data_IF_765039467539
#
_entry.id   IF_765039467539
#
_cell.length_a   1.000
_cell.length_b   1.000
_cell.length_c   1.000
_cell.angle_alpha   90.00
_cell.angle_beta   90.00
_cell.angle_gamma   90.00
#
_symmetry.space_group_name_H-M   'P 1'
#
loop_
_entity.id
_entity.type
_entity.pdbx_description
1 polymer ?
#
# COMPACT_ATOMS: atom_id res chain seq x y z
N UNK A 1 -24.31 -9.34 14.82
CA UNK A 1 -22.85 -9.31 14.57
C UNK A 1 -22.28 -10.68 13.65
N UNK A 2 -21.82 -10.95 12.58
CA UNK A 2 -21.09 -11.76 11.78
C UNK A 2 -20.19 -11.55 11.97
N UNK A 3 -19.56 -12.41 12.91
CA UNK A 3 -17.84 -12.80 12.76
C UNK A 3 -17.07 -12.54 11.38
N UNK A 4 -16.11 -11.84 11.27
CA UNK A 4 -15.59 -11.41 10.14
C UNK A 4 -14.52 -12.74 9.93
N UNK A 5 -14.76 -13.63 9.38
CA UNK A 5 -14.33 -14.96 9.34
C UNK A 5 -13.45 -14.60 7.73
N UNK A 6 -12.18 -14.34 7.91
CA UNK A 6 -11.67 -14.22 7.03
C UNK A 6 -10.86 -15.61 6.66
N UNK A 7 -11.65 -16.56 5.78
CA UNK A 7 -11.53 -17.44 5.17
C UNK A 7 -10.54 -17.65 3.77
N UNK A 8 -9.56 -18.30 4.07
CA UNK A 8 -8.64 -18.43 3.05
C UNK A 8 -9.68 -19.26 1.79
N UNK A 9 -9.53 -18.78 0.77
CA UNK A 9 -10.21 -19.59 -0.18
C UNK A 9 -9.29 -21.12 -1.25
N UNK A 10 -10.15 -22.12 -0.75
CA UNK A 10 -9.49 -23.48 -1.15
C UNK A 10 -9.49 -23.60 -2.58
N UNK A 11 -8.51 -24.54 -3.74
CA UNK A 11 -8.73 -24.92 -4.60
C UNK A 11 -10.47 -25.41 -5.04
N UNK A 12 -10.99 -26.23 -3.94
CA UNK A 12 -12.17 -26.56 -4.04
C UNK A 12 -13.36 -25.80 -4.73
N UNK A 13 -13.62 -24.88 -3.43
CA UNK A 13 -14.11 -23.24 -3.64
C UNK A 13 -14.28 -23.00 -5.10
N UNK A 14 -12.97 -22.22 -5.22
CA UNK A 14 -12.76 -21.80 -6.44
C UNK A 14 -13.20 -22.51 -7.45
N UNK A 15 -13.23 -23.70 -7.71
CA UNK A 15 -13.73 -24.25 -8.99
C UNK A 15 -14.90 -24.69 -8.78
N UNK A 16 -15.82 -24.44 -7.91
CA UNK A 16 -17.23 -24.71 -7.31
C UNK A 16 -17.86 -23.25 -7.92
N UNK A 17 -16.88 -22.58 -7.76
CA UNK A 17 -17.26 -20.66 -7.92
C UNK A 17 -17.32 -20.62 -9.32
N UNK A 18 -16.60 -21.06 -10.02
CA UNK A 18 -15.54 -20.73 -11.56
C UNK A 18 -16.55 -21.66 -12.34
N UNK A 19 -17.25 -23.03 -11.76
CA UNK A 19 -18.16 -23.71 -12.80
C UNK A 19 -19.49 -22.94 -12.94
N UNK A 20 -20.24 -22.67 -11.45
CA UNK A 20 -21.67 -22.15 -11.77
C UNK A 20 -21.34 -20.33 -12.21
N UNK A 21 -20.21 -19.91 -12.14
CA UNK A 21 -20.47 -18.97 -12.89
C UNK A 21 -20.25 -19.02 -14.34
N UNK A 22 -19.78 -20.29 -15.06
CA UNK A 22 -19.41 -19.91 -16.43
C UNK A 22 -20.65 -20.84 -16.44
N UNK A 23 -21.18 -22.03 -16.29
CA UNK A 23 -22.61 -22.02 -16.18
C UNK A 23 -23.93 -21.15 -15.84
N UNK A 24 -24.07 -20.00 -15.20
CA UNK A 24 -25.25 -18.80 -15.29
C UNK A 24 -24.72 -17.95 -16.84
N UNK A 25 -23.26 -17.50 -17.18
CA UNK A 25 -22.72 -17.38 -18.18
C UNK A 25 -23.49 -17.41 -19.78
N UNK A 26 -23.49 -18.84 -19.92
CA UNK A 26 -23.69 -19.57 -20.33
C UNK A 26 -25.28 -19.17 -20.78
N UNK A 27 -26.51 -19.31 -20.13
CA UNK A 27 -27.42 -18.94 -20.12
C UNK A 27 -27.78 -17.82 -20.76
N UNK A 28 -26.71 -16.54 -20.92
CA UNK A 28 -26.70 -15.10 -21.43
C UNK A 28 -27.63 -13.93 -20.23
N UNK A 29 -28.12 -14.81 -19.03
CA UNK A 29 -28.66 -13.65 -17.80
C UNK A 29 -27.69 -13.22 -16.79
N UNK A 30 -28.25 -12.51 -16.01
CA UNK A 30 -27.58 -11.50 -14.85
C UNK A 30 -27.28 -12.60 -13.86
N UNK A 31 -25.86 -13.15 -13.43
CA UNK A 31 -25.28 -13.90 -12.78
C UNK A 31 -26.14 -13.80 -11.25
N UNK A 32 -26.51 -14.86 -10.73
CA UNK A 32 -27.21 -14.97 -9.36
C UNK A 32 -26.35 -15.22 -8.02
N UNK A 33 -25.83 -14.28 -7.68
CA UNK A 33 -25.02 -14.42 -6.58
C UNK A 33 -25.35 -15.20 -5.68
N UNK A 34 -26.94 -15.41 -5.35
CA UNK A 34 -27.34 -16.23 -3.91
C UNK A 34 -27.56 -17.49 -4.60
N UNK A 35 -27.70 -17.86 -5.63
CA UNK A 35 -27.23 -19.22 -5.93
C UNK A 35 -26.14 -19.25 -6.06
N UNK A 36 -25.47 -18.81 -6.75
CA UNK A 36 -23.59 -18.93 -6.20
C UNK A 36 -23.43 -19.19 -5.09
N UNK A 37 -23.35 -18.30 -3.97
CA UNK A 37 -23.40 -18.70 -2.87
C UNK A 37 -23.60 -19.93 -1.74
N UNK A 38 -25.09 -20.37 -2.48
CA UNK A 38 -25.53 -22.04 -2.13
C UNK A 38 -24.45 -23.11 -2.32
N UNK A 39 -23.66 -22.82 -3.08
CA UNK A 39 -22.73 -23.66 -3.78
C UNK A 39 -21.63 -23.45 -2.69
N UNK A 40 -21.46 -22.54 -2.42
CA UNK A 40 -20.12 -22.28 -1.43
C UNK A 40 -20.53 -21.47 -0.18
N UNK A 41 -21.24 -22.12 0.49
CA UNK A 41 -21.95 -22.04 1.96
C UNK A 41 -20.85 -21.39 2.69
N UNK A 42 -19.35 -22.00 2.60
CA UNK A 42 -18.12 -21.23 3.81
C UNK A 42 -18.25 -19.72 3.66
N UNK A 43 -18.49 -19.07 2.63
CA UNK A 43 -18.37 -17.63 2.25
C UNK A 43 -19.57 -16.60 1.62
N UNK A 44 -19.78 -15.75 1.90
CA UNK A 44 -20.54 -14.69 1.45
C UNK A 44 -21.06 -14.46 0.46
N UNK A 45 -21.94 -13.86 -0.49
CA UNK A 45 -22.38 -13.53 -1.35
C UNK A 45 -21.11 -12.32 -1.91
N UNK A 46 -20.63 -11.50 -1.10
CA UNK A 46 -19.59 -10.45 -1.14
C UNK A 46 -17.95 -10.81 -1.95
N UNK A 47 -17.99 -12.27 -0.58
CA UNK A 47 -16.72 -12.62 -0.98
C UNK A 47 -16.99 -13.64 -2.56
N UNK A 48 -17.78 -13.94 -2.75
CA UNK A 48 -17.73 -14.69 -4.15
C UNK A 48 -17.86 -14.15 -4.93
N UNK A 49 -18.29 -12.38 -5.09
CA UNK A 49 -18.54 -11.53 -6.29
C UNK A 49 -16.77 -10.79 -6.15
N UNK A 50 -16.41 -10.51 -4.59
CA UNK A 50 -14.90 -10.05 -5.21
C UNK A 50 -14.28 -11.52 -5.50
N UNK A 51 -14.20 -12.90 -5.06
CA UNK A 51 -13.17 -13.36 -6.10
C UNK A 51 -13.38 -13.61 -7.30
N UNK A 52 -14.94 -13.48 -7.88
CA UNK A 52 -15.14 -13.72 -9.33
C UNK A 52 -14.32 -12.41 -9.81
N UNK A 53 -14.31 -10.77 -9.18
CA UNK A 53 -13.60 -9.94 -9.87
C UNK A 53 -11.85 -10.40 -9.46
N UNK A 54 -11.21 -10.91 -8.77
CA UNK A 54 -9.91 -11.38 -8.70
C UNK A 54 -10.13 -12.42 -10.20
N UNK A 55 -10.54 -13.44 -10.33
CA UNK A 55 -10.83 -14.56 -11.70
C UNK A 55 -10.73 -14.04 -13.11
N UNK A 56 -11.51 -13.70 -12.83
CA UNK A 56 -12.73 -13.14 -14.52
C UNK A 56 -12.33 -11.27 -14.82
N UNK A 57 -12.37 -10.29 -14.03
CA UNK A 57 -11.84 -9.32 -14.48
C UNK A 57 -10.35 -9.74 -14.65
N UNK A 58 -9.90 -8.96 -16.22
CA UNK A 58 -8.58 -8.86 -16.07
C UNK A 58 -7.74 -8.12 -14.70
N UNK A 59 -6.89 -9.04 -14.30
CA UNK A 59 -6.03 -7.66 -13.67
C UNK A 59 -5.67 -6.44 -14.19
N UNK A 60 -5.92 -5.54 -13.44
CA UNK A 60 -5.83 -4.16 -14.38
C UNK A 60 -4.82 -3.88 -14.29
N UNK A 61 -4.53 -3.67 -15.26
CA UNK A 61 -2.98 -3.65 -15.94
C UNK A 61 -2.62 -2.95 -14.94
N UNK A 62 -1.64 -3.56 -13.99
CA UNK A 62 -0.71 -2.99 -13.46
C UNK A 62 0.41 -1.82 -14.23
N UNK A 63 -0.35 -0.68 -14.64
CA UNK A 63 0.43 -0.24 -15.75
C UNK A 63 2.05 -0.21 -14.87
N UNK A 64 2.85 -0.15 -15.71
CA UNK A 64 4.17 -0.44 -15.28
C UNK A 64 4.44 0.37 -14.22
N UNK A 65 4.64 -0.24 -12.99
CA UNK A 65 4.70 0.52 -11.49
C UNK A 65 6.06 0.87 -11.93
N UNK A 66 5.57 2.23 -11.72
CA UNK A 66 6.36 3.41 -12.43
C UNK A 66 8.11 3.31 -11.25
N UNK A 67 8.61 2.84 -12.51
CA UNK A 67 10.39 2.86 -11.88
C UNK A 67 11.13 4.06 -11.65
N UNK A 68 11.32 4.08 -9.89
CA UNK A 68 11.77 5.85 -9.95
C UNK A 68 13.64 5.18 -9.96
N UNK A 69 14.07 6.43 -10.48
CA UNK A 69 15.24 6.83 -10.68
C UNK A 69 15.72 7.68 -9.59
N UNK A 70 17.32 7.56 -9.53
CA UNK A 70 17.98 8.01 -8.29
C UNK A 70 17.61 9.52 -8.68
N UNK A 71 17.50 9.84 -10.08
CA UNK A 71 17.40 11.22 -10.07
C UNK A 71 15.77 12.06 -10.11
N UNK A 72 14.92 10.92 -10.21
CA UNK A 72 13.74 11.45 -9.85
C UNK A 72 13.37 11.57 -8.28
N UNK A 73 14.02 10.49 -6.99
CA UNK A 73 14.11 10.41 -6.09
C UNK A 73 14.74 11.58 -5.22
N UNK A 74 16.23 12.14 -5.68
CA UNK A 74 16.37 13.34 -5.18
C UNK A 74 16.09 14.35 -5.63
N UNK A 75 15.47 14.39 -6.77
CA UNK A 75 14.74 15.46 -6.94
C UNK A 75 13.22 15.35 -6.29
N UNK A 76 12.75 14.57 -5.73
CA UNK A 76 11.46 14.37 -4.81
C UNK A 76 11.87 14.68 -3.35
N UNK A 77 12.96 14.13 -2.94
CA UNK A 77 13.12 15.02 -1.96
C UNK A 77 13.72 16.18 -1.38
N UNK A 78 14.28 16.77 -2.39
CA UNK A 78 14.30 18.21 -2.53
C UNK A 78 13.34 19.01 -2.91
N UNK A 79 12.36 18.83 -3.41
CA UNK A 79 10.61 19.18 -3.80
C UNK A 79 10.52 19.11 -1.64
N UNK A 80 10.23 17.98 -1.28
CA UNK A 80 9.41 17.57 -0.81
C UNK A 80 9.88 18.79 0.68
N UNK A 81 11.64 18.44 0.89
CA UNK A 81 12.09 19.76 2.06
C UNK A 81 11.71 21.19 1.83
N UNK A 82 11.66 21.30 0.49
CA UNK A 82 11.18 22.92 0.45
C UNK A 82 9.80 23.20 0.10
N UNK A 83 8.97 22.59 0.21
CA UNK A 83 7.32 22.37 0.16
C UNK A 83 6.74 21.26 1.22
N UNK A 84 6.98 20.89 2.57
CA UNK A 84 6.00 19.63 3.04
C UNK A 84 5.10 19.72 2.91
N UNK A 85 4.61 18.81 2.60
CA UNK A 85 2.68 18.31 2.60
C UNK A 85 2.01 18.94 1.07
N UNK A 86 2.73 19.99 0.63
CA UNK A 86 2.14 20.55 -0.69
C UNK A 86 2.23 20.19 -1.88
N UNK A 87 1.68 18.63 -1.82
CA UNK A 87 1.06 17.92 -2.42
C UNK A 87 0.83 18.39 -3.91
N UNK A 88 0.06 19.14 -4.10
CA UNK A 88 -0.38 19.62 -5.26
C UNK A 88 0.65 20.34 -6.34
N UNK A 89 1.70 21.10 -5.22
CA UNK A 89 2.69 21.72 -5.69
C UNK A 89 4.33 21.39 -5.80
N UNK A 90 4.56 19.78 -4.94
CA UNK A 90 5.36 18.31 -5.72
C UNK A 90 4.79 18.14 -6.86
N UNK A 91 3.48 17.95 -7.31
CA UNK A 91 3.02 16.89 -8.43
C UNK A 91 3.27 17.94 -9.45
N UNK A 92 3.22 19.19 -9.43
CA UNK A 92 3.44 20.14 -10.66
C UNK A 92 5.23 19.86 -11.49
N UNK A 93 5.61 19.06 -10.69
CA UNK A 93 7.32 18.82 -10.65
C UNK A 93 7.73 17.62 -11.10
N UNK A 94 6.38 16.80 -11.23
CA UNK A 94 6.12 15.09 -11.85
C UNK A 94 5.15 14.94 -12.37
N UNK A 95 4.93 15.50 -13.41
CA UNK A 95 3.51 15.48 -14.06
C UNK A 95 3.17 14.33 -14.60
N UNK A 96 4.12 13.44 -14.54
CA UNK A 96 3.76 11.90 -15.04
C UNK A 96 3.70 11.14 -14.08
N UNK A 97 3.15 11.37 -12.42
CA UNK A 97 3.37 10.92 -11.59
C UNK A 97 2.07 11.55 -10.15
N UNK A 98 1.18 10.84 -10.43
CA UNK A 98 0.28 10.98 -9.09
C UNK A 98 0.59 11.24 -7.55
N UNK A 99 -0.32 11.96 -7.05
CA UNK A 99 0.20 12.26 -6.13
C UNK A 99 -0.04 11.03 -4.76
N UNK A 100 -0.59 10.24 -5.26
CA UNK A 100 -0.35 8.62 -4.37
C UNK A 100 0.70 7.93 -4.12
N UNK A 101 1.53 8.02 -5.39
CA UNK A 101 2.67 7.86 -6.10
C UNK A 101 3.86 8.82 -5.18
N UNK A 102 3.78 9.73 -5.22
CA UNK A 102 4.56 10.65 -4.49
C UNK A 102 4.69 10.29 -2.95
N UNK A 103 3.14 10.58 -2.28
CA UNK A 103 3.09 10.01 -1.02
C UNK A 103 4.14 8.47 -0.54
N UNK A 104 3.49 7.86 -1.44
CA UNK A 104 3.94 6.17 -0.98
C UNK A 104 5.62 6.15 -0.97
N UNK A 105 6.34 7.24 -1.85
CA UNK A 105 7.25 7.25 -2.46
C UNK A 105 8.64 7.88 -0.84
N UNK A 106 7.52 9.06 -0.55
CA UNK A 106 7.88 10.00 0.64
C UNK A 106 7.81 8.88 1.97
N UNK A 107 6.95 8.32 1.92
CA UNK A 107 6.70 7.11 2.96
C UNK A 107 7.89 6.02 3.30
N UNK A 108 8.01 5.59 2.03
CA UNK A 108 9.12 4.58 2.07
C UNK A 108 10.37 5.62 2.39
N UNK A 109 10.43 6.68 1.85
CA UNK A 109 12.20 7.62 2.92
C UNK A 109 11.93 7.61 4.12
N UNK A 110 10.77 7.87 4.70
CA UNK A 110 11.02 8.19 5.86
C UNK A 110 11.01 6.94 6.66
N UNK A 111 10.29 5.95 6.72
CA UNK A 111 10.53 4.32 7.20
C UNK A 111 11.97 4.00 6.84
N UNK A 112 12.57 4.15 5.56
CA UNK A 112 14.19 4.21 5.80
C UNK A 112 15.23 4.98 6.54
N UNK A 113 14.70 6.24 6.56
CA UNK A 113 15.48 7.33 7.13
C UNK A 113 15.47 6.73 8.77
N UNK A 114 14.18 6.56 9.41
CA UNK A 114 13.70 5.85 10.73
C UNK A 114 14.64 4.63 11.31
N UNK A 115 14.46 3.98 10.14
CA UNK A 115 14.76 2.34 10.48
C UNK A 115 16.40 2.47 10.29
N UNK A 116 17.06 3.19 9.80
CA UNK A 116 19.05 3.45 10.04
C UNK A 116 19.15 4.19 10.93
N UNK A 117 18.64 5.11 11.21
CA UNK A 117 18.79 6.13 12.72
C UNK A 117 18.20 5.11 14.00
N UNK A 118 17.29 4.03 14.07
CA UNK A 118 17.45 3.69 15.07
C UNK A 118 18.64 2.06 15.25
N UNK A 119 18.92 2.15 13.87
CA UNK A 119 20.16 0.87 13.73
C UNK A 119 21.55 1.58 14.64
N UNK A 120 21.76 3.17 13.82
CA UNK A 120 22.73 4.01 14.55
C UNK A 120 22.78 4.14 16.07
N UNK A 121 21.32 4.13 16.58
CA UNK A 121 21.24 4.27 18.06
C UNK A 121 21.59 3.02 18.58
N UNK A 122 21.03 1.94 17.86
CA UNK A 122 21.22 0.54 18.72
C UNK A 122 23.14 0.72 18.57
N UNK A 123 23.79 1.05 17.77
CA UNK A 123 24.85 0.42 17.22
C UNK A 123 25.85 1.94 17.87
N UNK A 124 25.47 2.96 18.47
CA UNK A 124 25.82 3.75 19.27
C UNK A 124 25.83 3.38 21.15
N UNK A 125 24.70 2.94 21.26
CA UNK A 125 24.50 2.63 22.66
C UNK A 125 25.31 1.00 23.02
N UNK A 126 26.01 0.50 21.82
CA UNK A 126 26.37 -0.45 22.21
C UNK A 126 28.22 -0.14 22.33
N UNK A 127 28.66 1.05 21.95
CA UNK A 127 30.13 2.19 22.10
C UNK A 127 29.90 3.03 22.95
N UNK A 128 29.49 2.91 24.10
CA UNK A 128 30.62 3.73 25.22
C UNK A 128 30.01 5.43 25.07
N UNK A 129 29.10 5.58 26.81
CA UNK A 129 28.57 7.08 26.70
C UNK A 129 30.20 8.44 26.76
N UNK A 130 29.17 9.46 27.00
CA UNK A 130 29.65 11.22 26.94
C UNK A 130 29.81 11.55 24.85
N UNK A 131 28.79 12.11 24.95
CA UNK A 131 28.66 13.81 25.21
C UNK A 131 28.50 14.77 24.04
N UNK A 132 27.17 15.31 24.19
CA UNK A 132 27.20 16.38 23.22
C UNK A 132 26.85 16.63 21.53
N UNK A 133 26.85 15.73 20.76
CA UNK A 133 26.59 15.65 20.01
C UNK A 133 24.88 15.09 19.47
N UNK A 134 24.83 14.70 20.35
CA UNK A 134 23.14 13.79 20.51
C UNK A 134 22.20 14.83 20.58
N UNK A 135 22.45 16.14 20.92
CA UNK A 135 21.40 17.21 20.80
C UNK A 135 21.23 18.11 19.64
N UNK A 136 21.96 18.51 18.40
CA UNK A 136 21.78 19.14 17.44
C UNK A 136 20.75 18.47 16.24
N UNK A 137 21.05 16.78 16.47
CA UNK A 137 20.47 16.10 15.76
C UNK A 137 19.20 15.43 16.01
N UNK A 138 18.89 15.69 17.10
CA UNK A 138 17.45 15.28 17.98
C UNK A 138 16.37 16.56 17.87
N UNK A 139 16.87 17.73 18.05
CA UNK A 139 16.29 19.13 17.23
C UNK A 139 16.12 19.19 15.89
N UNK A 140 16.78 18.97 14.78
CA UNK A 140 16.36 18.64 13.57
C UNK A 140 15.18 17.71 13.53
N UNK A 141 15.31 16.47 13.97
CA UNK A 141 14.22 15.27 14.13
C UNK A 141 12.81 15.72 14.86
N UNK A 142 13.41 16.56 16.01
CA UNK A 142 12.11 16.89 16.79
C UNK A 142 11.54 18.12 16.01
N UNK A 143 12.09 19.39 15.41
CA UNK A 143 11.58 20.01 14.53
C UNK A 143 10.72 19.32 13.34
N UNK A 144 11.20 18.36 12.64
CA UNK A 144 10.62 17.77 11.32
C UNK A 144 9.49 17.04 12.18
N UNK A 145 9.56 16.24 13.32
CA UNK A 145 8.19 15.32 14.10
C UNK A 145 7.01 16.62 14.22
N UNK A 146 7.37 17.48 14.51
CA UNK A 146 6.63 18.99 14.74
C UNK A 146 5.70 19.00 13.79
N UNK A 147 6.50 19.12 12.65
CA UNK A 147 6.20 19.74 11.26
C UNK A 147 5.65 18.90 10.81
N UNK A 148 5.77 17.42 10.85
CA UNK A 148 5.04 16.21 10.34
C UNK A 148 3.81 15.65 11.25
N UNK A 149 3.41 16.57 12.26
CA UNK A 149 2.39 16.31 12.93
C UNK A 149 2.25 15.11 13.59
N UNK A 150 3.51 14.38 13.91
CA UNK A 150 3.62 13.78 14.91
C UNK A 150 4.03 13.82 16.44
#
# INVERSE_FOLDING_TARGET
MSERTYSKWSPEEKDKLITQITKQKSTGLKLDWLQIQSYVETKTIRQCYDQYVLLFKKPHKTDSRHMWTVQEEMKLVNVFKQNPYKWELIQNQFPNLNIVQLKNKVNTFIKQQDEYFLKDIENANQTIGTGTEKSENKILLEQLGKLLGM
#
